data_IF_519001276772
#
_entry.id   IF_519001276772
#
_cell.length_a   1.000
_cell.length_b   1.000
_cell.length_c   1.000
_cell.angle_alpha   90.00
_cell.angle_beta   90.00
_cell.angle_gamma   90.00
#
_symmetry.space_group_name_H-M   'P 1'
#
loop_
_entity.id
_entity.type
_entity.pdbx_description
1 polymer ?
#
# COMPACT_ATOMS: atom_id res chain seq x y z
N UNK A 1 30.39 -23.05 -3.33
CA UNK A 1 30.16 -22.35 -1.95
C UNK A 1 29.61 -21.33 -1.97
N UNK A 2 28.09 -21.43 -1.85
CA UNK A 2 27.35 -20.28 -1.74
C UNK A 2 27.62 -19.85 -0.39
N UNK A 3 28.49 -18.51 -0.30
CA UNK A 3 28.26 -17.55 0.68
C UNK A 3 27.56 -17.33 1.12
N UNK A 4 26.99 -17.54 2.88
CA UNK A 4 26.49 -17.24 3.69
C UNK A 4 26.24 -15.63 3.74
N UNK A 5 25.36 -15.32 3.10
CA UNK A 5 25.51 -13.84 3.64
C UNK A 5 24.34 -13.11 4.97
N UNK A 6 25.51 -13.01 5.23
CA UNK A 6 25.02 -12.54 7.04
C UNK A 6 23.78 -12.02 7.18
N UNK A 7 22.43 -12.06 7.94
CA UNK A 7 21.40 -11.94 8.10
C UNK A 7 21.83 -10.53 9.38
N UNK A 8 21.85 -9.72 8.47
CA UNK A 8 21.86 -8.31 9.61
C UNK A 8 20.15 -8.04 9.99
N UNK A 9 20.63 -8.18 11.53
CA UNK A 9 19.39 -7.57 11.93
C UNK A 9 18.71 -6.50 11.03
N UNK A 10 17.61 -6.61 10.78
CA UNK A 10 17.31 -5.88 10.09
C UNK A 10 15.89 -5.41 10.83
N UNK A 11 15.84 -4.41 11.81
CA UNK A 11 14.89 -4.06 13.06
C UNK A 11 14.03 -4.21 12.37
N UNK A 12 12.84 -5.17 12.56
CA UNK A 12 11.95 -5.16 12.00
C UNK A 12 11.05 -3.74 12.74
N UNK A 13 10.49 -2.85 11.96
CA UNK A 13 9.38 -2.33 12.40
C UNK A 13 8.43 -2.92 13.59
N UNK A 14 7.58 -2.97 14.52
CA UNK A 14 6.68 -3.54 14.98
C UNK A 14 5.46 -2.60 14.75
N UNK A 15 5.77 -1.59 13.77
CA UNK A 15 4.47 -0.99 13.25
C UNK A 15 4.04 -1.68 12.14
N UNK A 16 2.40 -1.97 12.26
CA UNK A 16 1.59 -2.60 11.63
C UNK A 16 -0.10 -2.11 11.35
N UNK A 17 -0.77 -2.31 10.08
CA UNK A 17 -2.27 -2.51 10.00
C UNK A 17 -2.66 -4.04 10.41
N UNK A 18 -3.75 -4.22 10.36
CA UNK A 18 -4.80 -5.07 10.58
C UNK A 18 -5.67 -5.07 9.53
N UNK A 19 -5.72 -6.23 8.81
CA UNK A 19 -6.67 -6.49 7.37
C UNK A 19 -8.06 -6.51 8.36
N UNK A 20 -9.13 -5.86 8.31
CA UNK A 20 -10.40 -6.57 8.94
C UNK A 20 -11.20 -6.52 7.39
N UNK A 21 -11.24 -6.20 6.60
CA UNK A 21 -12.08 -6.23 5.38
C UNK A 21 -10.85 -6.11 4.45
N UNK A 22 -10.79 -7.43 3.34
CA UNK A 22 -9.48 -7.23 2.50
C UNK A 22 -10.00 -6.61 1.22
N UNK A 23 -11.00 -6.42 0.87
CA UNK A 23 -11.98 -5.85 -0.03
C UNK A 23 -11.93 -7.25 -1.49
N UNK A 24 -12.22 -6.42 -2.52
CA UNK A 24 -12.14 -7.75 -3.77
C UNK A 24 -10.97 -8.47 -4.20
N UNK A 25 -10.47 -7.19 -4.59
CA UNK A 25 -8.84 -7.75 -5.13
C UNK A 25 -7.93 -6.71 -4.49
N UNK A 26 -7.42 -6.88 -3.70
CA UNK A 26 -6.13 -5.70 -2.77
C UNK A 26 -4.81 -6.79 -3.09
N UNK A 27 -4.07 -5.89 -3.54
CA UNK A 27 -2.77 -6.62 -4.05
C UNK A 27 -1.44 -5.13 -3.66
N UNK A 28 -0.25 -5.76 -3.36
CA UNK A 28 0.93 -5.03 -3.06
C UNK A 28 1.12 -4.64 -4.73
N UNK A 29 1.70 -3.57 -5.28
CA UNK A 29 1.83 -3.20 -6.37
C UNK A 29 2.66 -2.04 -6.69
N UNK A 30 3.74 -1.98 -7.40
CA UNK A 30 5.05 -0.97 -7.62
C UNK A 30 4.94 -1.23 -9.34
N UNK A 31 5.84 -0.49 -9.94
CA UNK A 31 6.24 -0.62 -11.71
C UNK A 31 6.11 -1.48 -11.81
N UNK A 32 6.39 -2.73 -11.04
CA UNK A 32 6.56 -3.79 -11.77
C UNK A 32 8.41 -4.48 -11.99
N UNK A 33 8.28 -5.85 -12.16
CA UNK A 33 9.89 -6.36 -12.82
C UNK A 33 10.18 -6.26 -14.53
N UNK A 34 11.37 -5.85 -14.39
CA UNK A 34 11.34 -6.07 -15.96
C UNK A 34 12.62 -6.62 -16.39
N UNK A 35 13.04 -7.13 -17.71
CA UNK A 35 13.84 -8.24 -18.26
C UNK A 35 13.99 -9.43 -17.44
N UNK A 36 12.55 -9.88 -17.17
CA UNK A 36 12.01 -11.32 -17.48
C UNK A 36 11.28 -12.12 -18.16
N UNK A 37 10.96 -11.48 -19.20
CA UNK A 37 9.74 -11.69 -19.95
C UNK A 37 10.72 -13.54 -20.84
N UNK A 38 11.36 -13.41 -21.02
CA UNK A 38 12.45 -14.35 -21.66
C UNK A 38 12.52 -15.58 -20.74
N UNK A 39 12.07 -15.45 -19.85
CA UNK A 39 12.05 -16.85 -18.47
C UNK A 39 10.62 -17.03 -17.96
N UNK A 40 9.32 -16.35 -19.05
CA UNK A 40 8.37 -16.58 -19.25
C UNK A 40 7.81 -15.61 -17.81
N UNK A 41 8.15 -14.65 -17.06
CA UNK A 41 7.86 -13.83 -15.98
C UNK A 41 7.11 -12.52 -16.34
N UNK A 42 5.97 -12.11 -16.65
CA UNK A 42 5.30 -11.08 -16.61
C UNK A 42 5.92 -10.22 -15.56
N UNK A 43 5.71 -9.24 -16.14
CA UNK A 43 6.18 -7.68 -15.51
C UNK A 43 5.16 -7.49 -14.14
N UNK A 44 4.75 -7.47 -14.06
CA UNK A 44 3.59 -6.95 -13.67
C UNK A 44 3.25 -5.20 -13.24
N UNK A 45 2.64 -5.00 -11.87
CA UNK A 45 3.04 -4.05 -11.67
C UNK A 45 1.57 -3.08 -11.64
N UNK A 46 1.31 -1.78 -11.45
CA UNK A 46 0.27 -0.75 -11.20
C UNK A 46 -0.45 -0.66 -12.23
N UNK A 47 -2.03 -0.85 -12.41
CA UNK A 47 -2.64 -1.16 -13.51
C UNK A 47 -2.95 0.45 -14.23
N UNK A 48 -2.93 1.40 -13.07
CA UNK A 48 -3.19 3.19 -13.33
C UNK A 48 -2.03 3.45 -13.11
N UNK A 49 -0.45 3.45 -13.91
CA UNK A 49 0.47 4.03 -13.38
C UNK A 49 0.28 5.83 -12.76
N UNK A 50 -0.68 6.65 -13.14
CA UNK A 50 -0.71 7.80 -13.07
C UNK A 50 -0.90 7.99 -11.70
N UNK A 51 -1.91 7.24 -10.74
CA UNK A 51 -2.35 7.47 -9.78
C UNK A 51 -1.60 6.75 -8.92
N UNK A 52 -1.10 5.62 -9.20
CA UNK A 52 0.44 4.97 -8.49
C UNK A 52 1.31 5.76 -7.92
N UNK A 53 1.85 6.93 -8.86
CA UNK A 53 2.98 7.75 -9.28
C UNK A 53 2.32 8.75 -7.73
N UNK A 54 1.68 9.35 -8.06
CA UNK A 54 0.42 10.45 -7.25
C UNK A 54 0.53 10.19 -6.13
N UNK A 55 -0.08 9.00 -5.86
CA UNK A 55 0.17 7.94 -4.22
C UNK A 55 1.26 8.17 -3.31
N UNK A 56 2.30 7.86 -3.84
CA UNK A 56 3.57 8.16 -3.29
C UNK A 56 4.29 9.53 -3.01
N UNK A 57 3.90 10.50 -4.42
CA UNK A 57 4.41 11.77 -4.43
C UNK A 57 3.65 12.29 -2.77
N UNK A 58 2.59 11.92 -2.57
CA UNK A 58 1.58 12.98 -1.70
C UNK A 58 2.06 12.12 -0.18
N UNK A 59 2.78 11.21 0.19
CA UNK A 59 3.64 10.32 1.06
C UNK A 59 4.81 10.69 1.06
N UNK A 60 5.23 11.61 0.34
CA UNK A 60 6.66 12.16 0.45
C UNK A 60 7.71 10.38 -0.12
N UNK A 61 6.96 9.53 -0.88
CA UNK A 61 7.83 8.11 -1.03
C UNK A 61 8.70 8.52 -2.47
N UNK A 62 9.80 7.59 -2.33
CA UNK A 62 9.93 7.37 -4.05
C UNK A 62 9.07 7.04 -4.40
N UNK A 63 9.51 7.37 -5.73
CA UNK A 63 8.20 6.85 -7.04
C UNK A 63 7.91 5.56 -7.34
N UNK A 64 9.51 4.53 -6.59
CA UNK A 64 9.53 3.17 -6.37
C UNK A 64 8.73 2.39 -5.56
N UNK A 65 8.35 3.09 -5.35
CA UNK A 65 7.72 2.13 -3.05
C UNK A 65 6.79 2.11 -3.39
N UNK A 66 6.28 0.41 -2.91
CA UNK A 66 5.06 -0.29 -3.03
C UNK A 66 4.19 0.05 -2.63
N UNK A 67 2.76 0.04 -2.83
CA UNK A 67 1.33 0.95 -2.67
C UNK A 67 0.46 -0.61 -2.07
N UNK A 68 -0.20 -0.09 -1.54
CA UNK A 68 -1.65 -1.35 -2.00
C UNK A 68 -2.57 -0.28 -3.06
N UNK A 69 -2.85 -1.47 -4.20
CA UNK A 69 -3.80 -1.51 -5.19
C UNK A 69 -4.67 -2.31 -5.09
N UNK A 70 -5.98 -1.96 -5.47
CA UNK A 70 -7.60 -2.74 -5.20
C UNK A 70 -8.13 -2.09 -6.34
N UNK A 71 -9.29 -2.76 -6.60
CA UNK A 71 -10.21 -3.01 -7.42
C UNK A 71 -11.74 -3.12 -7.27
N UNK A 72 -12.38 -2.27 -7.30
CA UNK A 72 -13.86 -1.70 -7.02
C UNK A 72 -14.08 -1.47 -5.57
N UNK A 73 -13.97 -2.89 -4.80
CA UNK A 73 -14.05 -2.56 -3.10
C UNK A 73 -12.55 -2.45 -2.41
N UNK A 74 -12.20 -1.71 -1.79
CA UNK A 74 -10.68 -1.38 -1.58
C UNK A 74 -11.09 -2.13 0.30
N UNK A 75 -9.84 -2.46 0.86
CA UNK A 75 -9.63 -2.89 2.29
C UNK A 75 -10.21 -2.16 3.61
N UNK A 76 -10.85 -2.64 4.35
CA UNK A 76 -10.68 -2.28 5.77
C UNK A 76 -9.57 -2.50 6.75
N UNK A 77 -8.90 -1.85 7.10
CA UNK A 77 -7.55 -1.37 7.88
C UNK A 77 -7.85 -0.82 8.93
N UNK A 78 -7.61 -1.09 9.64
CA UNK A 78 -6.88 -1.13 10.93
C UNK A 78 -5.22 -0.60 11.72
N UNK A 79 -5.38 0.61 12.35
CA UNK A 79 -3.72 0.68 12.51
C UNK A 79 -3.71 0.35 13.85
N UNK A 80 -2.76 -0.85 14.27
CA UNK A 80 -2.92 -1.59 15.31
C UNK A 80 -1.60 -1.11 16.31
N UNK A 81 -0.62 -0.61 15.30
CA UNK A 81 0.55 -0.21 16.00
C UNK A 81 1.33 0.92 15.48
N UNK A 82 1.75 2.23 15.94
CA UNK A 82 2.41 3.37 15.20
C UNK A 82 1.72 4.41 14.89
N UNK A 83 2.21 4.80 13.92
CA UNK A 83 1.39 6.13 13.13
C UNK A 83 2.04 6.47 12.02
N UNK A 84 0.75 7.02 11.09
CA UNK A 84 2.07 6.94 9.55
C UNK A 84 1.16 8.03 9.15
N UNK A 85 1.36 8.69 7.73
CA UNK A 85 0.73 9.30 7.08
C UNK A 85 0.25 8.65 5.88
N UNK A 86 -1.24 8.82 5.13
CA UNK A 86 -1.60 8.14 4.47
C UNK A 86 -1.95 8.93 2.78
N UNK A 87 -2.26 8.26 1.87
CA UNK A 87 -2.87 9.06 0.70
C UNK A 87 -3.28 8.28 0.21
N UNK A 88 -4.93 8.64 -0.90
CA UNK A 88 -5.84 7.35 -1.54
C UNK A 88 -5.72 8.56 -2.78
N UNK A 89 -5.47 7.63 -3.90
CA UNK A 89 -5.70 8.35 -5.26
C UNK A 89 -6.73 7.41 -5.95
N UNK A 90 -7.25 7.72 -7.55
CA UNK A 90 -7.94 7.21 -8.41
C UNK A 90 -9.41 7.93 -7.86
N UNK A 91 -10.06 7.50 -7.87
CA UNK A 91 -11.93 7.89 -7.78
C UNK A 91 -12.60 7.15 -6.63
N UNK A 92 -12.49 7.65 -5.55
CA UNK A 92 -12.67 6.52 -4.66
C UNK A 92 -13.21 7.27 -3.39
N UNK A 93 -14.42 6.31 -2.63
CA UNK A 93 -15.00 6.33 -1.76
C UNK A 93 -14.72 6.04 -0.37
N UNK A 94 -13.78 6.75 0.55
CA UNK A 94 -13.63 5.58 1.46
C UNK A 94 -13.84 7.34 2.95
N UNK A 95 -13.75 6.07 4.11
CA UNK A 95 -13.92 6.78 5.74
C UNK A 95 -12.63 6.52 6.32
N UNK A 96 -12.47 7.43 7.32
CA UNK A 96 -11.44 7.14 8.53
C UNK A 96 -12.03 7.30 9.63
N UNK A 97 -12.20 6.28 10.36
CA UNK A 97 -12.60 6.09 11.61
C UNK A 97 -11.68 6.05 12.85
N UNK A 98 -12.15 7.02 13.71
CA UNK A 98 -10.71 7.72 14.65
C UNK A 98 -11.34 6.88 16.06
N UNK A 99 -10.66 6.57 16.85
CA UNK A 99 -10.61 5.77 18.41
C UNK A 99 -11.90 5.75 18.85
N UNK A 100 -12.46 7.01 18.89
CA UNK A 100 -13.93 6.80 19.49
C UNK A 100 -15.29 6.39 18.80
N UNK A 101 -14.70 5.78 17.41
CA UNK A 101 -15.30 5.30 16.35
C UNK A 101 -16.41 6.47 15.81
N UNK A 102 -15.83 7.85 15.52
CA UNK A 102 -16.48 8.85 15.31
C UNK A 102 -16.06 8.01 13.46
N UNK A 103 -16.60 9.00 11.93
CA UNK A 103 -16.42 8.54 11.26
C UNK A 103 -16.52 9.65 10.41
N UNK A 104 -15.37 10.02 9.55
CA UNK A 104 -15.17 10.91 8.49
C UNK A 104 -14.64 10.49 7.24
N UNK A 105 -15.45 11.14 6.18
CA UNK A 105 -15.59 11.22 4.58
C UNK A 105 -14.03 11.89 4.31
N UNK A 106 -13.31 11.16 3.68
CA UNK A 106 -12.05 11.22 3.39
C UNK A 106 -11.96 11.50 1.54
N UNK A 107 -11.33 12.70 0.99
CA UNK A 107 -10.97 12.99 -0.29
C UNK A 107 -9.89 12.59 -0.81
N UNK A 108 -10.07 12.07 -1.80
CA UNK A 108 -8.74 11.62 -2.56
C UNK A 108 -7.81 12.37 -2.94
N UNK A 109 -6.54 12.13 -2.97
CA UNK A 109 -5.77 13.07 -3.75
C UNK A 109 -5.16 14.00 -2.76
N UNK A 110 -5.31 14.09 -1.22
CA UNK A 110 -4.73 14.53 -0.20
C UNK A 110 -4.13 13.26 0.79
N UNK A 111 -3.61 14.02 2.02
CA UNK A 111 -2.73 13.26 3.20
C UNK A 111 -3.37 13.31 4.14
N UNK A 112 -3.54 12.45 4.98
CA UNK A 112 -3.73 12.21 6.17
C UNK A 112 -2.78 11.86 6.94
N UNK A 113 -3.00 11.91 8.36
CA UNK A 113 -2.54 11.88 9.36
C UNK A 113 -3.24 10.44 9.95
N UNK A 114 -2.90 9.24 10.48
CA UNK A 114 -3.64 7.88 10.74
C UNK A 114 -2.99 7.80 12.44
N UNK A 115 -3.23 8.03 13.34
CA UNK A 115 -2.89 7.13 14.56
C UNK A 115 -3.52 5.78 15.27
N UNK A 116 -2.89 5.04 16.24
CA UNK A 116 -2.92 4.03 16.59
C UNK A 116 -4.60 3.79 17.23
N UNK A 117 -5.23 2.65 16.74
CA UNK A 117 -6.72 2.69 17.45
C UNK A 117 -7.42 2.77 15.81
N UNK A 118 -6.82 3.71 15.02
CA UNK A 118 -7.61 4.33 14.15
C UNK A 118 -7.73 3.56 12.35
N UNK A 119 -8.78 3.61 11.93
CA UNK A 119 -8.73 2.66 11.12
C UNK A 119 -9.24 3.56 9.52
N UNK A 120 -9.25 2.73 8.32
CA UNK A 120 -9.39 3.64 6.97
C UNK A 120 -10.00 2.21 6.20
N UNK A 121 -11.37 2.66 6.34
CA UNK A 121 -12.68 1.84 5.66
C UNK A 121 -12.67 2.22 3.97
N UNK A 122 -11.84 1.79 3.44
CA UNK A 122 -12.25 2.45 1.63
C UNK A 122 -13.47 0.45 1.22
N UNK A 123 -14.20 1.89 0.24
CA UNK A 123 -15.80 1.42 0.36
C UNK A 123 -16.10 0.86 -0.82
N UNK A 124 -15.66 1.79 -2.17
CA UNK A 124 -16.01 1.54 -3.07
C UNK A 124 -14.97 2.69 -4.33
N UNK A 125 -14.13 2.23 -5.31
CA UNK A 125 -14.47 2.75 -6.80
C UNK A 125 -15.33 3.63 -6.71
N UNK A 126 -15.40 4.85 -7.95
CA UNK A 126 -16.69 5.41 -8.03
C UNK A 126 -16.34 4.98 -9.67
N UNK A 127 -15.52 6.21 -10.18
CA UNK A 127 -15.54 6.26 -12.01
C UNK A 127 -14.24 5.36 -12.14
N UNK A 128 -13.64 5.19 -11.37
CA UNK A 128 -12.04 3.93 -11.92
C UNK A 128 -12.34 2.97 -11.27
N UNK A 129 -11.85 1.55 -11.80
CA UNK A 129 -11.76 0.30 -11.73
C UNK A 129 -10.77 0.19 -10.41
N UNK A 130 -9.46 1.11 -10.47
CA UNK A 130 -8.33 0.70 -9.71
C UNK A 130 -8.35 1.87 -8.55
N UNK A 131 -7.83 1.78 -7.65
CA UNK A 131 -7.22 2.92 -6.73
C UNK A 131 -6.06 2.38 -5.62
N UNK A 132 -5.64 3.29 -5.06
CA UNK A 132 -4.30 3.23 -4.23
C UNK A 132 -4.42 3.67 -3.03
N UNK A 133 -3.54 2.89 -2.09
CA UNK A 133 -3.32 3.13 -1.01
C UNK A 133 -2.10 3.22 -0.54
N UNK A 134 -1.56 4.45 -0.34
CA UNK A 134 0.54 4.78 0.01
C UNK A 134 0.42 5.35 1.34
N UNK A 135 1.46 4.94 2.03
CA UNK A 135 1.60 5.47 3.51
C UNK A 135 3.12 6.16 3.28
N UNK A 136 3.76 7.18 4.20
CA UNK A 136 4.75 7.64 4.31
C UNK A 136 6.13 6.11 4.46
N UNK A 137 6.74 6.36 3.81
CA UNK A 137 7.93 5.72 4.15
C UNK A 137 7.80 3.99 3.40
N UNK A 138 5.95 3.99 3.16
CA UNK A 138 6.06 2.23 2.40
C UNK A 138 5.99 1.02 3.57
N UNK A 139 5.41 0.06 2.62
CA UNK A 139 5.51 -1.45 3.64
C UNK A 139 6.27 -2.02 3.34
N UNK A 140 6.97 -2.70 4.66
CA UNK A 140 7.83 -3.42 4.68
C UNK A 140 7.17 -4.68 3.96
N UNK A 141 7.83 -5.06 2.71
CA UNK A 141 8.00 -5.88 1.66
C UNK A 141 9.01 -6.62 1.33
N UNK A 142 8.80 -7.58 1.04
CA UNK A 142 10.43 -8.40 0.42
C UNK A 142 9.89 -8.30 -0.84
N UNK A 143 11.02 -7.66 -1.74
CA UNK A 143 10.95 -7.79 -2.80
C UNK A 143 11.25 -9.16 -3.52
N UNK A 144 11.10 -9.61 -4.77
CA UNK A 144 11.11 -10.61 -5.82
C UNK A 144 11.94 -10.01 -7.03
N UNK A 145 12.93 -10.33 -7.62
CA UNK A 145 13.61 -9.71 -8.74
C UNK A 145 13.66 -7.70 -8.93
N UNK A 146 13.47 -7.15 -7.61
CA UNK A 146 14.27 -5.64 -7.44
C UNK A 146 11.99 -5.49 -7.36
N UNK A 147 11.26 -6.44 -7.52
CA UNK A 147 9.83 -5.51 -7.61
C UNK A 147 9.10 -5.78 -6.48
N UNK A 148 8.23 -5.57 -5.34
CA UNK A 148 7.19 -5.85 -4.22
C UNK A 148 5.53 -6.14 -5.38
N UNK A 149 5.36 -5.84 -6.60
CA UNK A 149 4.32 -6.06 -7.18
C UNK A 149 4.07 -8.04 -7.53
N UNK A 150 2.77 -8.08 -7.14
CA UNK A 150 2.18 -9.29 -6.83
C UNK A 150 1.66 -9.76 -8.18
N UNK A 151 1.86 -10.84 -8.68
CA UNK A 151 1.36 -11.73 -10.01
C UNK A 151 0.90 -12.79 -8.96
N UNK A 152 -0.47 -12.97 -9.01
CA UNK A 152 -1.20 -13.48 -8.50
C UNK A 152 -1.50 -15.02 -9.09
N UNK A 153 -1.48 -14.84 -10.27
CA UNK A 153 -1.43 -15.84 -10.81
C UNK A 153 -0.12 -16.91 -11.00
N UNK A 154 0.70 -16.54 -10.47
CA UNK A 154 2.16 -17.50 -10.53
C UNK A 154 2.51 -17.46 -8.86
N UNK A 155 1.97 -16.85 -8.42
CA UNK A 155 2.15 -16.98 -6.69
C UNK A 155 3.63 -15.94 -6.41
N UNK A 156 4.03 -14.89 -7.23
CA UNK A 156 5.28 -13.93 -7.13
C UNK A 156 4.90 -12.81 -7.12
N UNK A 157 5.75 -12.52 -5.79
CA UNK A 157 5.71 -11.30 -4.76
C UNK A 157 5.93 -11.16 -3.58
N UNK A 158 5.21 -10.49 -2.78
CA UNK A 158 5.17 -10.73 -1.26
C UNK A 158 3.69 -11.45 -1.21
N UNK A 159 3.95 -11.18 0.42
CA UNK A 159 1.94 -12.09 0.99
C UNK A 159 2.33 -13.71 -0.11
N UNK A 160 3.20 -13.92 -0.45
CA UNK A 160 3.25 -15.70 -0.99
C UNK A 160 2.69 -15.60 -2.83
N UNK A 161 2.76 -14.24 -2.88
CA UNK A 161 2.23 -13.84 -3.90
C UNK A 161 0.90 -13.91 -4.65
N UNK A 162 0.23 -13.95 -3.29
CA UNK A 162 -1.34 -13.84 -2.99
C UNK A 162 -1.63 -12.15 -2.91
N UNK A 163 -3.27 -12.03 -2.57
CA UNK A 163 -4.03 -11.02 -2.17
C UNK A 163 -3.80 -10.59 -0.76
N UNK A 164 -4.27 -9.57 -0.42
CA UNK A 164 -4.45 -9.40 0.91
C UNK A 164 -5.38 -10.27 1.79
N UNK A 165 -5.30 -11.17 2.71
CA UNK A 165 -6.66 -11.93 3.08
C UNK A 165 -6.98 -11.24 5.00
N UNK A 166 -8.24 -11.60 5.09
CA UNK A 166 -8.50 -11.19 6.57
C UNK A 166 -7.69 -11.44 7.94
N UNK A 167 -7.29 -10.66 8.62
CA UNK A 167 -6.37 -11.09 9.74
C UNK A 167 -4.64 -10.72 9.23
N UNK A 168 -4.80 -10.45 8.10
CA UNK A 168 -3.03 -10.13 7.84
C UNK A 168 -2.86 -8.82 8.23
N UNK A 169 -1.36 -9.23 8.70
CA UNK A 169 -1.01 -8.41 9.63
C UNK A 169 0.38 -7.34 8.12
N UNK A 170 0.39 -5.92 8.02
CA UNK A 170 0.90 -5.38 7.13
C UNK A 170 1.79 -4.83 7.59
N UNK A 171 2.88 -5.10 7.53
CA UNK A 171 3.57 -4.00 8.59
C UNK A 171 3.98 -2.90 7.58
N UNK A 172 4.25 -2.16 8.14
CA UNK A 172 5.38 -0.64 7.57
C UNK A 172 6.52 -0.30 8.02
N UNK A 173 7.24 0.44 7.57
CA UNK A 173 8.79 1.32 7.59
C UNK A 173 8.56 2.33 8.71
N UNK A 174 9.41 3.00 9.69
CA UNK A 174 9.11 3.75 10.66
C UNK A 174 9.00 4.64 9.88
N UNK A 175 8.21 6.11 10.33
CA UNK A 175 8.12 7.39 9.25
C UNK A 175 9.22 7.87 9.32
N UNK A 176 9.88 8.79 8.25
CA UNK A 176 10.56 10.48 8.63
C UNK A 176 9.70 11.37 9.04
N UNK A 177 9.96 12.19 10.27
CA UNK A 177 8.89 12.94 10.53
C UNK A 177 8.81 14.11 9.80
N UNK A 178 8.46 14.29 8.56
CA UNK A 178 8.22 15.57 7.38
C UNK A 178 6.69 15.69 7.95
N UNK A 179 6.68 17.34 8.60
CA UNK A 179 5.33 17.74 9.13
C UNK A 179 4.77 18.02 8.09
N UNK A 180 4.89 18.00 7.12
CA UNK A 180 3.70 18.37 6.05
C UNK A 180 3.12 17.44 4.97
N UNK A 181 1.54 18.11 5.14
CA UNK A 181 0.72 17.46 4.15
C UNK A 181 0.58 18.21 3.16
N UNK A 182 0.23 17.20 1.99
CA UNK A 182 -0.23 17.86 0.32
C UNK A 182 -1.13 17.64 0.14
N UNK A 183 -1.48 17.96 -1.00
CA UNK A 183 -3.01 18.20 -1.82
C UNK A 183 -2.30 18.32 -2.79
N UNK A 184 -2.69 17.41 -3.90
CA UNK A 184 -2.41 17.57 -5.77
C UNK A 184 -4.40 17.87 -6.21
N UNK A 185 -4.56 18.78 -6.84
CA UNK A 185 -5.45 18.68 -7.61
C UNK A 185 -4.85 18.59 -8.99
N UNK A 186 -6.13 17.43 -8.86
CA UNK A 186 -5.90 16.88 -10.72
C UNK A 186 -7.06 17.50 -11.48
N UNK A 187 -6.90 18.21 -12.51
CA UNK A 187 -7.76 18.83 -13.05
C UNK A 187 -8.98 18.04 -13.76
#
# INVERSE_FOLDING_TARGET
PFQKQSLKNKIMSNNFFEVLRPGINTTFQDHGRFNLQHFGVAPSGSMDYESFTVANALVANDQTEGVLEFAYQGPLLKLIKGQTKFAITGRVHFQIINSKNETINGECNRTYDLEEGEQVDILATNKSAYGYFAIEGGFSLSPFCNSVSILSRANIGPNEGKKINLKNKIFFKKNRQEKNNYIIRVP
#
